data_IF_030625383730
#
_entry.id   IF_030625383730
#
_cell.length_a   1.000
_cell.length_b   1.000
_cell.length_c   1.000
_cell.angle_alpha   90.00
_cell.angle_beta   90.00
_cell.angle_gamma   90.00
#
_symmetry.space_group_name_H-M   'P 1'
#
loop_
_entity.id
_entity.type
_entity.pdbx_description
1 polymer ?
#
# COMPACT_ATOMS: atom_id res chain seq x y z
N UNK A 1 -3.44 35.99 -25.05
CA UNK A 1 -2.78 35.52 -23.65
C UNK A 1 -2.11 34.03 -23.56
N UNK A 2 -2.25 33.36 -25.09
CA UNK A 2 -1.60 32.18 -25.54
C UNK A 2 0.03 31.87 -26.26
N UNK A 3 0.65 32.78 -26.15
CA UNK A 3 1.45 32.41 -27.19
C UNK A 3 2.65 32.48 -26.15
N UNK A 4 3.21 32.59 -24.87
CA UNK A 4 3.98 32.86 -24.11
C UNK A 4 4.55 31.40 -23.72
N UNK A 5 3.31 30.68 -23.21
CA UNK A 5 3.48 29.29 -23.10
C UNK A 5 4.62 28.13 -23.92
N UNK A 6 4.34 28.78 -25.27
CA UNK A 6 4.62 27.43 -26.29
C UNK A 6 6.44 28.23 -26.29
N UNK A 7 6.80 28.95 -25.75
CA UNK A 7 8.27 29.83 -26.62
C UNK A 7 9.21 28.80 -24.92
N UNK A 8 8.57 28.88 -23.72
CA UNK A 8 9.49 28.45 -22.66
C UNK A 8 10.03 26.74 -22.72
N UNK A 9 8.57 26.22 -23.42
CA UNK A 9 8.58 24.42 -23.74
C UNK A 9 10.48 24.67 -24.96
N UNK A 10 10.02 25.13 -25.92
CA UNK A 10 10.95 25.20 -26.91
C UNK A 10 12.48 25.25 -26.20
N UNK A 11 12.23 26.40 -25.43
CA UNK A 11 13.87 26.90 -25.08
C UNK A 11 14.20 25.68 -23.91
N UNK A 12 13.43 25.43 -23.34
CA UNK A 12 13.76 24.66 -22.26
C UNK A 12 14.29 23.08 -22.72
N UNK A 13 13.48 22.41 -23.97
CA UNK A 13 14.11 20.95 -24.76
C UNK A 13 15.28 21.44 -25.40
N UNK A 14 15.43 22.85 -26.15
CA UNK A 14 16.87 23.31 -26.84
C UNK A 14 18.18 23.05 -25.83
N UNK A 15 18.01 23.48 -24.71
CA UNK A 15 19.32 24.05 -23.74
C UNK A 15 19.51 22.60 -23.24
N UNK A 16 18.40 21.75 -22.62
CA UNK A 16 18.54 20.20 -22.80
C UNK A 16 19.07 19.47 -23.64
N UNK A 17 18.67 19.54 -24.96
CA UNK A 17 19.50 19.23 -26.13
C UNK A 17 20.72 19.09 -26.40
N UNK A 18 21.27 20.38 -26.43
CA UNK A 18 22.47 20.93 -26.68
C UNK A 18 23.35 20.53 -25.16
N UNK A 19 22.98 20.87 -23.85
CA UNK A 19 23.54 20.26 -22.95
C UNK A 19 23.88 18.97 -22.96
N UNK A 20 23.24 17.86 -23.31
CA UNK A 20 22.82 16.36 -23.19
C UNK A 20 24.47 16.15 -24.73
N UNK A 21 24.18 16.93 -25.67
CA UNK A 21 24.82 16.89 -26.83
C UNK A 21 26.68 17.57 -26.86
N UNK A 22 26.50 18.72 -25.82
CA UNK A 22 28.01 19.15 -25.43
C UNK A 22 28.54 18.77 -25.02
N UNK A 23 28.27 17.47 -23.63
CA UNK A 23 29.09 16.59 -22.88
C UNK A 23 30.10 15.83 -23.88
N UNK A 24 30.83 15.84 -24.41
CA UNK A 24 32.01 15.66 -24.82
C UNK A 24 32.34 14.26 -24.10
N UNK A 25 32.70 13.21 -24.64
CA UNK A 25 33.21 12.06 -24.04
C UNK A 25 33.94 12.07 -22.93
N UNK A 26 33.13 11.86 -21.54
CA UNK A 26 34.25 11.71 -20.51
C UNK A 26 34.71 10.47 -20.78
N UNK A 27 35.51 9.96 -20.28
CA UNK A 27 36.29 8.82 -20.13
C UNK A 27 35.52 7.90 -19.24
N UNK A 28 34.74 7.34 -19.65
CA UNK A 28 33.58 6.03 -19.04
C UNK A 28 34.54 5.47 -18.33
N UNK A 29 33.92 5.69 -16.67
CA UNK A 29 34.67 5.85 -15.42
C UNK A 29 34.15 4.24 -15.09
N UNK A 30 34.52 2.84 -15.33
CA UNK A 30 34.70 1.85 -15.01
C UNK A 30 34.05 1.42 -13.14
N UNK A 31 34.17 2.38 -12.75
CA UNK A 31 33.54 2.29 -11.04
C UNK A 31 31.90 3.03 -11.37
N UNK A 32 31.24 3.36 -12.50
CA UNK A 32 29.69 3.66 -12.61
C UNK A 32 29.10 2.10 -12.85
N UNK A 33 29.73 1.35 -13.77
CA UNK A 33 28.77 -0.16 -13.88
C UNK A 33 28.42 -0.92 -12.39
N UNK A 34 29.31 -0.46 -11.74
CA UNK A 34 29.33 -1.54 -10.41
C UNK A 34 28.04 -0.46 -9.50
N UNK A 35 27.88 0.17 -9.44
CA UNK A 35 27.09 1.17 -8.67
C UNK A 35 25.79 1.12 -9.53
N UNK A 36 25.20 1.16 -10.30
CA UNK A 36 23.80 0.57 -11.44
C UNK A 36 23.61 -0.78 -10.88
N UNK A 37 24.59 -1.40 -11.17
CA UNK A 37 23.93 -2.85 -10.85
C UNK A 37 23.61 -2.66 -8.93
N UNK A 38 23.95 -2.40 -8.28
CA UNK A 38 24.24 -2.48 -7.04
C UNK A 38 22.49 -1.41 -6.66
N UNK A 39 22.15 -0.26 -7.75
CA UNK A 39 20.75 0.09 -7.32
C UNK A 39 19.94 -0.72 -8.08
N UNK A 40 20.05 -1.74 -8.84
CA UNK A 40 19.02 -2.23 -9.67
C UNK A 40 18.45 -3.14 -8.49
N UNK A 41 19.49 -3.81 -7.95
CA UNK A 41 19.45 -5.02 -7.08
C UNK A 41 18.39 -4.51 -5.90
N UNK A 42 18.89 -3.29 -5.37
CA UNK A 42 18.16 -2.59 -3.92
C UNK A 42 16.63 -2.20 -4.83
N UNK A 43 16.29 -1.61 -5.52
CA UNK A 43 15.08 -1.46 -5.87
C UNK A 43 14.57 -3.11 -6.58
N UNK A 44 15.11 -4.27 -7.23
CA UNK A 44 14.79 -5.29 -7.34
C UNK A 44 14.23 -5.91 -5.74
N UNK A 45 15.04 -5.97 -4.75
CA UNK A 45 15.02 -6.51 -3.71
C UNK A 45 13.49 -5.91 -3.00
N UNK A 46 13.36 -4.54 -2.88
CA UNK A 46 12.50 -3.46 -2.32
C UNK A 46 10.71 -3.98 -3.10
N UNK A 47 11.38 -4.05 -4.41
CA UNK A 47 9.94 -4.80 -5.19
C UNK A 47 9.65 -6.19 -4.73
N UNK A 48 10.30 -7.23 -4.60
CA UNK A 48 9.76 -8.28 -3.74
C UNK A 48 9.37 -8.43 -2.57
N UNK A 49 9.83 -7.46 -2.10
CA UNK A 49 9.22 -7.31 -0.43
C UNK A 49 8.14 -6.51 -0.46
N UNK A 50 7.48 -5.63 -1.16
CA UNK A 50 6.03 -4.85 -1.54
C UNK A 50 5.07 -6.21 -2.05
N UNK A 51 5.65 -7.01 -2.99
CA UNK A 51 4.80 -7.79 -3.56
C UNK A 51 4.45 -8.86 -2.19
N UNK A 52 5.19 -9.60 -1.67
CA UNK A 52 5.47 -10.19 -0.90
C UNK A 52 3.91 -10.15 0.37
N UNK A 53 4.42 -8.31 0.72
CA UNK A 53 3.68 -7.88 1.59
C UNK A 53 1.77 -7.57 1.48
N UNK A 54 2.01 -7.54 -0.06
CA UNK A 54 0.58 -7.14 -0.93
C UNK A 54 0.03 -8.50 -0.60
N UNK A 55 0.75 -9.79 -1.27
CA UNK A 55 -0.11 -11.15 -1.39
C UNK A 55 -0.21 -11.84 -0.19
N UNK A 56 0.95 -11.43 1.13
CA UNK A 56 0.41 -11.80 2.47
C UNK A 56 -0.63 -11.24 2.88
N UNK A 57 -1.37 -10.09 2.40
CA UNK A 57 -2.29 -9.13 2.85
C UNK A 57 -3.46 -9.95 2.47
N UNK A 58 -3.28 -10.25 0.82
CA UNK A 58 -4.43 -11.02 0.43
C UNK A 58 -4.71 -12.19 0.84
N UNK A 59 -3.92 -12.79 0.81
CA UNK A 59 -3.97 -14.31 1.58
C UNK A 59 -4.59 -14.50 2.55
N UNK A 60 -4.23 -13.37 3.89
CA UNK A 60 -4.68 -13.54 4.95
C UNK A 60 -6.28 -13.04 4.94
N UNK A 61 -6.67 -11.98 3.99
CA UNK A 61 -8.09 -11.65 3.73
C UNK A 61 -9.09 -12.56 2.98
N UNK A 62 -8.35 -13.66 2.47
CA UNK A 62 -8.98 -15.05 1.76
C UNK A 62 -9.19 -15.64 2.73
N UNK A 63 -8.58 -16.47 3.41
CA UNK A 63 -8.13 -17.53 4.49
C UNK A 63 -9.51 -16.58 5.21
N UNK A 64 -9.12 -15.88 5.92
CA UNK A 64 -10.31 -15.81 6.99
C UNK A 64 -11.92 -15.53 6.01
N UNK A 65 -11.83 -14.78 4.69
CA UNK A 65 -12.96 -14.89 4.16
C UNK A 65 -13.81 -16.34 3.63
N UNK A 66 -12.88 -17.44 3.59
CA UNK A 66 -13.36 -19.17 3.03
C UNK A 66 -13.01 -19.92 4.12
N UNK A 67 -12.17 -19.50 5.43
CA UNK A 67 -12.29 -20.59 6.48
C UNK A 67 -12.50 -19.89 7.77
N UNK A 68 -12.81 -18.77 8.14
CA UNK A 68 -13.19 -18.34 8.89
C UNK A 68 -14.49 -18.15 9.12
N UNK A 69 -15.02 -18.23 10.53
CA UNK A 69 -16.71 -18.00 10.48
C UNK A 69 -17.47 -16.74 10.83
N UNK A 70 -18.64 -16.40 10.01
CA UNK A 70 -19.19 -15.09 9.71
C UNK A 70 -19.80 -14.68 10.94
N UNK A 71 -19.71 -13.49 11.39
CA UNK A 71 -20.65 -13.16 12.63
C UNK A 71 -21.85 -11.64 12.32
N UNK A 72 -22.27 -11.32 13.06
CA UNK A 72 -22.75 -9.48 12.75
C UNK A 72 -22.25 -9.20 14.09
N UNK A 73 -21.33 -8.18 14.12
CA UNK A 73 -21.01 -7.47 15.14
C UNK A 73 -21.38 -5.98 14.96
N UNK A 74 -21.44 -5.68 16.36
CA UNK A 74 -21.97 -3.94 16.14
C UNK A 74 -20.49 -2.98 16.62
N UNK A 75 -20.74 -2.07 16.19
CA UNK A 75 -19.45 -1.46 16.52
C UNK A 75 -19.53 -0.30 17.52
N UNK A 76 -19.41 -0.33 18.93
CA UNK A 76 -19.82 0.24 20.02
C UNK A 76 -18.71 1.53 20.59
N UNK A 77 -18.09 1.58 19.25
CA UNK A 77 -17.05 3.01 20.15
C UNK A 77 -15.87 2.84 18.92
N UNK A 78 -15.04 4.44 19.60
CA UNK A 78 -13.56 3.88 18.40
C UNK A 78 -12.24 4.46 19.42
N UNK A 79 -11.14 4.27 19.19
CA UNK A 79 -10.48 4.12 19.44
C UNK A 79 -9.41 5.23 18.86
N UNK A 80 -9.01 6.00 18.92
CA UNK A 80 -7.83 6.58 18.53
C UNK A 80 -6.13 6.30 18.68
N UNK A 81 -5.86 5.83 17.67
CA UNK A 81 -4.76 5.40 17.74
C UNK A 81 -3.45 6.47 16.89
N UNK A 82 -2.51 6.20 16.43
CA UNK A 82 -1.54 6.96 16.22
C UNK A 82 -1.47 6.92 14.45
N UNK A 83 -2.35 5.87 14.18
CA UNK A 83 -2.27 5.44 12.38
C UNK A 83 -3.45 5.95 12.47
N UNK A 84 -4.36 6.08 13.01
CA UNK A 84 -6.06 6.40 12.69
C UNK A 84 -7.18 5.86 13.95
N UNK A 85 -8.20 5.64 13.23
CA UNK A 85 -9.40 5.67 14.35
C UNK A 85 -9.57 4.22 14.01
N UNK A 86 -9.68 3.24 15.12
CA UNK A 86 -10.03 1.82 15.50
C UNK A 86 -11.06 1.61 15.96
N UNK A 87 -11.65 0.99 15.39
CA UNK A 87 -13.54 0.58 15.78
C UNK A 87 -13.61 -0.42 16.88
N UNK A 88 -14.27 -0.27 17.72
CA UNK A 88 -14.05 -1.76 18.77
C UNK A 88 -15.69 -2.54 18.22
N UNK A 89 -15.68 -3.88 18.23
CA UNK A 89 -16.63 -4.25 17.58
C UNK A 89 -16.86 -5.47 18.88
N UNK A 90 -17.80 -5.33 19.06
CA UNK A 90 -18.76 -6.61 19.70
C UNK A 90 -19.53 -7.71 19.24
N UNK A 91 -19.44 -8.71 19.32
CA UNK A 91 -20.21 -10.16 18.82
C UNK A 91 -19.99 -10.96 19.51
N UNK A 92 -21.30 -11.52 19.52
CA UNK A 92 -21.25 -12.85 20.35
C UNK A 92 -21.15 -14.36 18.93
N UNK A 93 -20.32 -14.96 19.85
CA UNK A 93 -20.09 -16.73 18.91
C UNK A 93 -20.17 -17.39 20.01
N UNK A 94 -19.69 -18.90 19.52
CA UNK A 94 -20.57 -20.08 20.64
C UNK A 94 -19.48 -19.88 21.88
N UNK A 95 -18.60 -19.45 21.59
CA UNK A 95 -17.67 -19.54 22.79
C UNK A 95 -17.78 -18.63 23.91
N UNK A 96 -18.97 -17.61 23.37
CA UNK A 96 -19.27 -16.05 24.19
C UNK A 96 -19.44 -15.17 23.74
N UNK A 97 -19.47 -13.74 24.08
CA UNK A 97 -19.26 -12.50 23.57
C UNK A 97 -17.73 -11.80 23.74
N UNK A 98 -17.43 -11.61 23.09
CA UNK A 98 -16.48 -10.52 22.51
C UNK A 98 -16.20 -9.27 22.10
N UNK A 99 -15.00 -8.20 22.82
CA UNK A 99 -15.17 -6.83 22.88
C UNK A 99 -13.71 -6.75 22.39
N UNK A 100 -13.75 -6.69 21.01
CA UNK A 100 -12.27 -6.77 20.70
C UNK A 100 -11.75 -5.51 19.78
N UNK A 101 -10.99 -4.91 19.85
CA UNK A 101 -10.85 -3.84 18.96
C UNK A 101 -10.25 -4.30 17.74
N UNK A 102 -10.83 -3.14 16.33
CA UNK A 102 -10.44 -3.55 15.31
C UNK A 102 -8.70 -3.78 15.18
N UNK A 103 -7.85 -4.71 14.19
CA UNK A 103 -6.38 -4.24 14.26
C UNK A 103 -6.10 -3.36 13.05
N UNK A 104 -7.11 -2.99 12.33
CA UNK A 104 -6.36 -2.31 11.10
C UNK A 104 -7.17 -0.50 11.34
N UNK A 105 -6.08 0.09 12.04
CA UNK A 105 -6.87 1.32 12.18
C UNK A 105 -6.99 2.00 11.02
N UNK A 106 -8.25 2.99 10.71
CA UNK A 106 -8.45 3.43 9.62
C UNK A 106 -8.64 5.36 9.50
N UNK A 107 -8.19 5.71 8.80
CA UNK A 107 -8.25 7.35 8.55
C UNK A 107 -9.53 7.98 7.93
N UNK A 108 -10.26 6.98 7.63
CA UNK A 108 -11.91 6.74 6.83
C UNK A 108 -12.57 6.54 7.37
N UNK A 109 -13.61 7.25 7.73
CA UNK A 109 -14.66 7.28 9.04
C UNK A 109 -15.87 6.11 8.04
N UNK A 110 -15.73 5.09 8.09
CA UNK A 110 -16.01 3.98 6.92
C UNK A 110 -17.33 3.34 7.37
N UNK A 111 -17.23 3.42 9.01
CA UNK A 111 -18.16 2.62 9.49
C UNK A 111 -18.50 4.21 10.75
N UNK A 112 -20.16 3.80 10.78
CA UNK A 112 -20.60 4.97 12.09
C UNK A 112 -20.88 3.47 13.38
N UNK A 113 -20.38 4.48 14.23
CA UNK A 113 -20.70 3.45 15.81
C UNK A 113 -21.97 3.52 15.77
N UNK A 114 -22.36 2.55 16.94
CA UNK A 114 -24.16 1.83 16.59
C UNK A 114 -24.56 1.19 15.32
N UNK A 115 -23.55 0.80 13.82
CA UNK A 115 -23.95 -0.01 13.16
C UNK A 115 -23.73 -1.40 13.10
N UNK A 116 -24.25 -2.19 11.93
CA UNK A 116 -24.02 -3.09 12.58
C UNK A 116 -23.22 -3.76 11.09
N UNK A 117 -22.34 -4.50 10.99
CA UNK A 117 -21.10 -4.91 10.61
C UNK A 117 -21.07 -6.28 9.97
N UNK A 118 -20.41 -6.98 8.80
CA UNK A 118 -20.54 -8.60 8.97
C UNK A 118 -18.89 -8.53 9.39
N UNK A 119 -18.43 -9.55 9.98
CA UNK A 119 -17.55 -9.87 10.76
C UNK A 119 -17.20 -11.20 10.07
N UNK A 120 -15.63 -11.56 9.44
CA UNK A 120 -15.18 -12.53 9.37
C UNK A 120 -14.05 -12.81 10.79
N UNK A 121 -14.18 -13.23 10.94
CA UNK A 121 -13.42 -14.25 12.58
C UNK A 121 -12.27 -15.56 12.66
N UNK A 122 -11.10 -15.59 12.78
CA UNK A 122 -10.80 -16.98 13.22
C UNK A 122 -11.11 -17.51 14.57
N UNK A 123 -11.87 -18.95 14.62
CA UNK A 123 -11.95 -19.54 15.62
C UNK A 123 -11.13 -19.57 17.15
N UNK A 124 -10.24 -19.99 16.00
CA UNK A 124 -9.17 -20.17 16.99
C UNK A 124 -8.30 -19.04 17.62
N UNK A 125 -8.16 -18.01 16.77
CA UNK A 125 -7.53 -16.95 17.19
C UNK A 125 -8.50 -15.02 16.89
N UNK A 126 -9.45 -14.90 17.52
CA UNK A 126 -10.65 -14.07 17.54
C UNK A 126 -10.19 -12.53 17.03
N UNK A 127 -8.66 -12.38 17.34
CA UNK A 127 -8.33 -10.95 17.33
C UNK A 127 -7.85 -10.77 15.50
N UNK A 128 -7.73 -11.92 14.81
CA UNK A 128 -7.71 -12.02 13.08
C UNK A 128 -8.72 -12.19 12.58
N UNK A 129 -9.54 -10.35 12.63
CA UNK A 129 -10.51 -10.55 12.03
C UNK A 129 -9.88 -9.30 10.72
N UNK A 130 -11.88 -9.82 9.97
CA UNK A 130 -12.16 -8.86 8.59
C UNK A 130 -13.49 -8.71 8.72
N UNK A 131 -13.63 -7.12 8.40
CA UNK A 131 -15.09 -6.29 7.97
C UNK A 131 -15.40 -6.59 6.53
N UNK A 132 -15.98 -6.49 6.32
CA UNK A 132 -16.69 -6.98 5.28
C UNK A 132 -17.00 -5.84 4.43
N UNK A 133 -16.75 -5.36 3.32
CA UNK A 133 -16.61 -3.98 2.99
C UNK A 133 -15.46 -2.81 3.35
N UNK A 134 -14.81 -3.38 4.17
CA UNK A 134 -13.40 -2.48 4.34
C UNK A 134 -12.17 -2.11 4.06
N UNK A 135 -12.71 -0.79 3.34
CA UNK A 135 -12.01 -0.08 2.11
C UNK A 135 -10.39 -0.08 2.53
N UNK A 136 -10.05 0.34 3.63
CA UNK A 136 -8.71 0.86 4.15
C UNK A 136 -7.70 -0.88 4.11
N UNK A 137 -8.26 -1.70 4.07
CA UNK A 137 -7.49 -3.23 3.68
C UNK A 137 -7.69 -3.37 1.99
N UNK A 138 -8.35 -2.76 1.67
CA UNK A 138 -8.51 -2.93 0.20
C UNK A 138 -7.10 -1.65 -0.71
N UNK A 139 -6.87 -0.47 0.35
CA UNK A 139 -6.16 0.43 -0.16
C UNK A 139 -4.64 0.05 0.49
N UNK A 140 -4.63 -0.38 1.22
CA UNK A 140 -3.07 -0.55 1.26
C UNK A 140 -2.40 -1.53 0.69
N UNK A 141 -2.96 -3.19 0.14
CA UNK A 141 -2.96 -3.94 -0.54
C UNK A 141 -2.85 -3.55 -2.13
N UNK A 142 -3.37 -2.12 -2.23
CA UNK A 142 -3.36 -1.74 -3.66
C UNK A 142 -1.55 -0.52 -3.46
N UNK A 143 -2.20 0.10 -2.60
CA UNK A 143 -0.65 0.89 -2.38
C UNK A 143 0.50 0.12 -2.26
N UNK A 144 0.42 -1.03 -1.88
CA UNK A 144 1.43 -1.76 -1.77
C UNK A 144 2.14 -2.54 -3.01
N UNK A 145 1.18 -3.15 -3.96
CA UNK A 145 1.36 -3.41 -5.23
C UNK A 145 2.03 -2.01 -6.38
N UNK A 146 1.46 -1.04 -5.95
CA UNK A 146 1.47 0.20 -6.74
C UNK A 146 3.09 0.57 -6.35
N UNK A 147 3.54 0.36 -5.40
CA UNK A 147 4.78 0.89 -4.98
C UNK A 147 6.01 -0.28 -5.34
N UNK A 148 5.62 -1.47 -5.48
CA UNK A 148 6.17 -2.67 -5.72
C UNK A 148 6.58 -2.02 -7.80
N UNK A 149 5.37 -2.48 -8.06
CA UNK A 149 5.34 -1.33 -9.37
C UNK A 149 6.67 -0.46 -10.23
N UNK A 150 5.92 0.85 -9.09
CA UNK A 150 7.07 1.89 -9.73
C UNK A 150 8.77 1.47 -9.01
N UNK A 151 8.69 0.85 -8.17
CA UNK A 151 10.20 0.32 -7.99
C UNK A 151 11.17 -0.38 -9.22
N UNK A 152 10.03 -1.45 -9.41
CA UNK A 152 10.71 -2.12 -10.57
C UNK A 152 10.57 -0.86 -11.94
N UNK A 153 9.64 -0.45 -12.17
CA UNK A 153 9.68 1.08 -13.46
C UNK A 153 11.39 1.78 -13.09
N UNK A 154 11.54 2.30 -11.85
CA UNK A 154 12.50 2.63 -11.60
C UNK A 154 14.29 2.19 -11.78
N UNK A 155 13.82 0.73 -11.60
CA UNK A 155 15.27 -0.75 -11.77
C UNK A 155 15.48 0.25 -13.12
N UNK A 156 14.34 -0.14 -14.23
CA UNK A 156 14.47 -0.50 -15.42
C UNK A 156 14.66 1.43 -16.27
N UNK A 157 14.57 2.12 -15.74
CA UNK A 157 14.73 3.35 -15.91
C UNK A 157 16.22 3.82 -15.52
N UNK A 158 16.70 3.22 -14.25
CA UNK A 158 18.25 3.72 -14.63
C UNK A 158 19.19 2.36 -14.47
N UNK A 159 18.91 1.78 -14.78
CA UNK A 159 19.83 0.35 -15.82
C UNK A 159 20.09 0.68 -16.99
#
# INVERSE_FOLDING_TARGET
MQSVQLLWGEKFIKVWYNKSHAAGRFPYNDKNEGMHMANGIIFLVGALIMFYMALRSVRQRRSLCTNGEKVQARITGTVQSRDGTAYVLEFTTAGGSHRLQYPKPSRSKDFAEGSVVTLYYDPEAPEKMYVEGDKSVLGAEALYAGIGVALLVLMFALL
#
